data_IF_253354657357
#
_entry.id   IF_253354657357
#
_cell.length_a   1.000
_cell.length_b   1.000
_cell.length_c   1.000
_cell.angle_alpha   90.00
_cell.angle_beta   90.00
_cell.angle_gamma   90.00
#
_symmetry.space_group_name_H-M   'P 1'
#
loop_
_entity.id
_entity.type
_entity.pdbx_description
1 polymer ?
#
# COMPACT_ATOMS: atom_id res chain seq x y z
N UNK A 1 -42.42 2.70 -11.31
CA UNK A 1 -43.68 2.80 -10.48
C UNK A 1 -42.98 2.90 -9.32
N UNK A 2 -42.37 2.00 -8.23
CA UNK A 2 -41.51 2.58 -6.94
C UNK A 2 -40.69 3.38 -6.83
N UNK A 3 -40.00 3.15 -8.03
CA UNK A 3 -38.36 4.82 -7.86
C UNK A 3 -39.09 6.16 -8.08
N UNK A 4 -40.64 6.05 -9.18
CA UNK A 4 -41.19 7.89 -9.32
C UNK A 4 -41.84 7.85 -7.89
N UNK A 5 -42.71 6.70 -7.27
CA UNK A 5 -43.29 6.47 -6.87
C UNK A 5 -42.68 7.65 -5.05
N UNK A 6 -41.83 6.79 -4.80
CA UNK A 6 -40.74 6.86 -4.26
C UNK A 6 -40.02 8.78 -4.22
N UNK A 7 -39.61 8.85 -5.58
CA UNK A 7 -39.33 9.94 -5.73
C UNK A 7 -40.32 11.40 -5.67
N UNK A 8 -41.61 10.91 -6.28
CA UNK A 8 -42.67 11.86 -5.83
C UNK A 8 -42.88 12.35 -4.26
N UNK A 9 -42.84 11.10 -3.59
CA UNK A 9 -42.53 11.17 -1.80
C UNK A 9 -41.52 12.64 -1.49
N UNK A 10 -40.44 11.86 -1.94
CA UNK A 10 -39.36 12.43 -1.45
C UNK A 10 -39.49 14.07 -2.33
N UNK A 11 -39.61 14.21 -3.03
CA UNK A 11 -40.02 15.64 -3.41
C UNK A 11 -41.00 16.44 -2.30
N UNK A 12 -42.26 15.91 -2.25
CA UNK A 12 -43.44 16.30 -1.42
C UNK A 12 -42.76 16.39 -0.10
N UNK A 13 -41.83 16.05 0.75
CA UNK A 13 -41.48 16.14 1.71
C UNK A 13 -40.38 17.01 2.12
N UNK A 14 -39.77 17.60 0.60
CA UNK A 14 -38.66 18.23 0.66
C UNK A 14 -37.08 17.86 1.26
N UNK A 15 -37.10 16.53 0.93
CA UNK A 15 -36.09 15.43 1.94
C UNK A 15 -34.68 16.19 1.39
N UNK A 16 -34.70 16.07 -0.05
CA UNK A 16 -33.32 16.77 -0.67
C UNK A 16 -33.35 18.00 -1.96
N UNK A 17 -32.56 18.46 -2.11
CA UNK A 17 -32.76 19.63 -3.74
C UNK A 17 -32.90 18.42 -4.73
N UNK A 18 -33.49 19.08 -5.49
CA UNK A 18 -34.36 18.84 -6.64
C UNK A 18 -32.78 18.03 -7.67
N UNK A 19 -31.78 18.73 -7.51
CA UNK A 19 -30.47 18.06 -8.31
C UNK A 19 -29.87 17.04 -7.94
N UNK A 20 -30.06 16.76 -6.75
CA UNK A 20 -29.55 15.42 -5.70
C UNK A 20 -30.34 14.58 -5.85
N UNK A 21 -31.95 14.31 -6.15
CA UNK A 21 -33.20 13.61 -5.98
C UNK A 21 -33.11 13.01 -7.63
N UNK A 22 -32.41 14.08 -8.33
CA UNK A 22 -31.92 13.69 -9.90
C UNK A 22 -31.19 12.82 -10.54
N UNK A 23 -30.13 13.20 -9.42
CA UNK A 23 -28.71 12.61 -9.65
C UNK A 23 -29.27 11.01 -9.22
N UNK A 24 -29.55 11.05 -7.65
CA UNK A 24 -29.91 9.40 -7.45
C UNK A 24 -31.07 8.71 -7.91
N UNK A 25 -32.21 9.35 -8.54
CA UNK A 25 -32.77 8.43 -9.60
C UNK A 25 -31.98 8.25 -10.67
N UNK A 26 -31.11 8.98 -11.31
CA UNK A 26 -29.95 8.57 -12.60
C UNK A 26 -29.37 7.04 -12.23
N UNK A 27 -28.72 7.15 -10.74
CA UNK A 27 -27.81 6.83 -10.53
C UNK A 27 -28.33 4.73 -10.10
N UNK A 28 -29.31 4.60 -9.76
CA UNK A 28 -30.57 3.61 -9.71
C UNK A 28 -31.24 2.80 -10.94
N UNK A 29 -30.97 3.79 -12.39
CA UNK A 29 -31.46 3.73 -13.23
C UNK A 29 -30.30 3.23 -14.19
N UNK A 30 -29.23 3.97 -13.88
CA UNK A 30 -28.01 3.60 -14.68
C UNK A 30 -27.89 1.85 -14.44
N UNK A 31 -27.35 0.78 -15.27
CA UNK A 31 -26.95 -0.43 -14.97
C UNK A 31 -25.57 -0.30 -13.96
N UNK A 32 -24.53 0.40 -14.49
CA UNK A 32 -23.34 0.65 -14.33
C UNK A 32 -23.34 1.35 -12.64
N UNK A 33 -24.08 2.39 -12.42
CA UNK A 33 -24.27 2.86 -11.18
C UNK A 33 -25.24 2.52 -9.97
N UNK A 34 -26.15 1.31 -10.59
CA UNK A 34 -27.05 0.87 -9.52
C UNK A 34 -26.25 0.45 -8.58
N UNK A 35 -25.57 -1.29 -9.11
CA UNK A 35 -24.85 -1.54 -8.22
C UNK A 35 -23.77 -1.14 -7.11
N UNK A 36 -23.15 -0.15 -6.92
CA UNK A 36 -22.76 0.50 -5.98
C UNK A 36 -23.13 1.03 -5.45
N UNK A 37 -24.70 1.49 -6.09
CA UNK A 37 -25.53 2.86 -4.88
C UNK A 37 -26.66 1.95 -4.03
N UNK A 38 -27.09 0.90 -4.50
CA UNK A 38 -27.75 -0.66 -3.93
C UNK A 38 -26.37 -1.10 -2.71
N UNK A 39 -25.73 -1.13 -2.52
CA UNK A 39 -24.36 -1.95 -1.93
C UNK A 39 -24.41 -0.81 -0.53
N UNK A 40 -23.71 0.76 -1.00
CA UNK A 40 -23.98 1.58 -0.22
C UNK A 40 -25.11 2.21 0.62
N UNK A 41 -26.67 1.41 0.64
CA UNK A 41 -27.71 1.58 1.29
C UNK A 41 -27.57 0.57 2.65
N UNK A 42 -28.67 0.86 2.92
CA UNK A 42 -28.97 -0.51 4.63
C UNK A 42 -29.31 -1.64 3.88
N UNK A 43 -28.82 -2.03 2.99
CA UNK A 43 -29.28 -3.49 2.37
C UNK A 43 -29.82 -4.76 3.47
N UNK A 44 -30.47 -4.99 2.98
CA UNK A 44 -31.43 -6.28 3.54
C UNK A 44 -31.62 -6.05 5.24
N UNK A 45 -31.74 -4.81 5.36
CA UNK A 45 -32.32 -3.88 6.45
C UNK A 45 -34.11 -4.27 7.10
N UNK A 46 -34.43 -4.45 8.18
CA UNK A 46 -35.43 -3.64 8.27
C UNK A 46 -35.95 -2.44 8.54
N UNK A 47 -37.24 -1.99 8.22
CA UNK A 47 -37.56 -0.44 7.96
C UNK A 47 -36.98 -0.31 9.54
N UNK A 48 -37.25 -0.40 10.53
CA UNK A 48 -36.74 0.01 11.82
C UNK A 48 -35.22 0.38 12.07
N UNK A 49 -34.62 -0.16 11.18
CA UNK A 49 -33.21 -0.61 11.00
C UNK A 49 -32.62 0.49 10.11
N UNK A 50 -33.32 0.72 8.90
CA UNK A 50 -33.25 1.86 7.88
C UNK A 50 -33.57 2.96 8.45
N UNK A 51 -34.33 3.39 9.57
CA UNK A 51 -34.53 4.49 9.92
C UNK A 51 -33.76 4.76 11.20
N UNK A 52 -33.00 3.95 11.66
CA UNK A 52 -31.43 3.58 12.86
C UNK A 52 -30.74 4.11 11.55
N UNK A 53 -30.58 3.32 10.97
CA UNK A 53 -29.47 3.92 10.09
C UNK A 53 -29.32 5.21 9.68
N UNK A 54 -30.49 5.98 9.15
CA UNK A 54 -30.73 7.68 8.82
C UNK A 54 -30.50 8.32 10.20
N UNK A 55 -30.52 7.62 11.24
CA UNK A 55 -31.09 8.62 12.49
C UNK A 55 -29.80 9.80 12.77
N UNK A 56 -29.67 11.04 12.40
CA UNK A 56 -28.12 11.84 12.91
C UNK A 56 -28.32 11.90 14.36
N UNK A 57 -27.05 11.20 14.74
CA UNK A 57 -26.49 11.16 15.94
C UNK A 57 -25.62 12.36 16.11
N UNK A 58 -25.69 12.85 17.78
CA UNK A 58 -24.89 13.95 17.98
C UNK A 58 -23.75 13.68 17.55
N UNK A 59 -22.72 15.34 17.41
CA UNK A 59 -21.38 15.24 17.04
C UNK A 59 -20.18 14.36 18.23
N UNK A 60 -21.15 14.71 19.30
CA UNK A 60 -20.42 14.16 20.38
C UNK A 60 -20.40 12.67 20.94
N UNK A 61 -20.94 11.98 20.20
CA UNK A 61 -21.27 10.40 20.45
C UNK A 61 -20.43 9.72 20.98
N UNK A 62 -20.11 8.60 21.60
CA UNK A 62 -18.95 8.16 22.45
C UNK A 62 -18.91 7.17 20.92
N UNK A 63 -17.76 6.96 20.38
CA UNK A 63 -17.27 5.69 19.63
C UNK A 63 -18.37 4.21 19.98
N UNK A 64 -18.27 4.04 21.51
CA UNK A 64 -18.83 2.36 21.83
C UNK A 64 -20.53 2.84 21.57
N UNK A 65 -20.83 3.92 21.61
CA UNK A 65 -22.38 3.88 21.11
C UNK A 65 -22.31 4.00 19.72
N UNK A 66 -21.57 4.70 18.77
CA UNK A 66 -21.55 4.46 17.15
C UNK A 66 -21.61 2.54 17.05
N UNK A 67 -20.33 1.90 18.04
CA UNK A 67 -20.31 0.55 17.43
C UNK A 67 -21.69 -0.36 17.88
N UNK A 68 -22.38 0.00 19.23
CA UNK A 68 -23.31 -0.89 19.70
C UNK A 68 -24.80 -0.58 18.92
N UNK A 69 -24.78 0.77 18.58
CA UNK A 69 -25.60 0.73 17.31
C UNK A 69 -25.79 0.36 16.12
N UNK A 70 -24.42 0.33 15.71
CA UNK A 70 -23.80 -0.18 14.26
C UNK A 70 -24.10 -1.59 14.14
N UNK A 71 -24.04 -2.30 15.31
CA UNK A 71 -24.10 -4.12 15.51
C UNK A 71 -25.46 -4.36 15.36
N UNK A 72 -26.99 -3.74 15.64
CA UNK A 72 -28.08 -4.18 15.52
C UNK A 72 -28.73 -4.29 13.84
N UNK A 73 -27.32 -3.46 12.48
CA UNK A 73 -27.23 -3.47 11.36
C UNK A 73 -26.91 -4.78 10.63
N UNK A 74 -27.40 -4.93 9.57
CA UNK A 74 -26.80 -6.11 8.21
C UNK A 74 -24.84 -5.60 8.20
N UNK A 75 -24.18 -7.10 8.35
CA UNK A 75 -23.28 -6.08 7.94
C UNK A 75 -22.87 -5.50 6.94
N UNK A 76 -23.41 -5.05 5.67
CA UNK A 76 -23.17 -4.21 4.99
C UNK A 76 -23.43 -2.75 5.17
N UNK A 77 -24.67 -2.98 6.13
CA UNK A 77 -25.16 -1.83 6.36
C UNK A 77 -24.88 -0.95 7.95
N UNK A 78 -23.78 -1.70 8.23
CA UNK A 78 -23.07 -1.62 9.57
C UNK A 78 -21.68 -1.04 9.15
N UNK A 79 -20.82 -1.56 7.83
CA UNK A 79 -19.88 -0.79 7.41
C UNK A 79 -20.04 0.53 6.83
N UNK A 80 -20.90 0.62 5.98
CA UNK A 80 -21.96 1.60 5.44
C UNK A 80 -22.22 2.74 6.58
N UNK A 81 -22.70 2.89 7.68
CA UNK A 81 -22.84 3.55 8.90
C UNK A 81 -21.58 3.65 9.72
N UNK A 82 -20.64 3.10 10.06
CA UNK A 82 -19.98 2.83 11.08
C UNK A 82 -18.66 4.30 9.64
N UNK A 83 -18.44 3.77 8.52
CA UNK A 83 -17.64 4.73 7.20
C UNK A 83 -18.21 6.18 7.09
N UNK A 84 -20.01 6.06 7.63
CA UNK A 84 -20.15 7.45 7.35
C UNK A 84 -19.98 8.65 8.66
N UNK A 85 -19.86 7.69 9.57
CA UNK A 85 -19.76 8.33 10.82
C UNK A 85 -18.24 8.76 11.05
N UNK A 86 -17.06 8.00 10.60
CA UNK A 86 -15.57 8.18 10.53
C UNK A 86 -15.61 9.55 10.13
N UNK A 87 -16.28 9.25 8.75
CA UNK A 87 -16.33 10.48 7.55
C UNK A 87 -16.40 11.97 7.93
N UNK A 88 -17.25 11.86 9.46
CA UNK A 88 -17.57 13.44 9.56
C UNK A 88 -16.66 14.03 10.97
N UNK A 89 -15.60 13.09 11.46
CA UNK A 89 -15.15 13.05 12.70
C UNK A 89 -13.98 12.71 12.69
N UNK A 90 -13.33 12.04 11.81
CA UNK A 90 -12.56 11.11 11.68
C UNK A 90 -12.43 9.84 12.77
N UNK A 91 -12.00 8.98 12.84
CA UNK A 91 -12.02 7.63 13.30
C UNK A 91 -10.92 7.62 14.64
N UNK A 92 -11.71 6.97 15.30
CA UNK A 92 -10.98 6.13 16.56
C UNK A 92 -9.86 4.93 16.09
N UNK A 93 -9.14 4.70 16.54
CA UNK A 93 -8.20 3.16 16.53
C UNK A 93 -9.59 1.98 16.79
N UNK A 94 -10.37 2.07 17.60
CA UNK A 94 -11.49 1.29 17.45
C UNK A 94 -12.36 1.29 16.80
N UNK A 95 -12.77 2.60 16.19
CA UNK A 95 -13.51 2.95 14.86
C UNK A 95 -13.26 2.04 13.62
N UNK A 96 -11.87 2.43 13.59
CA UNK A 96 -11.18 1.71 12.29
C UNK A 96 -11.76 0.28 12.67
N UNK A 97 -11.15 -0.53 13.64
CA UNK A 97 -11.49 -1.61 14.26
C UNK A 97 -12.97 -2.40 13.59
N UNK A 98 -13.46 -1.87 14.21
CA UNK A 98 -15.03 -2.11 13.96
C UNK A 98 -15.20 -1.95 12.42
N UNK A 99 -14.81 -0.94 11.68
CA UNK A 99 -14.89 -0.81 10.21
C UNK A 99 -14.42 -2.12 9.62
N UNK A 100 -13.31 -2.66 10.05
CA UNK A 100 -12.58 -3.94 9.39
C UNK A 100 -13.74 -5.34 10.08
N UNK A 101 -14.02 -5.45 11.02
CA UNK A 101 -14.74 -6.20 11.81
C UNK A 101 -16.17 -6.31 10.70
N UNK A 102 -17.03 -5.11 10.51
CA UNK A 102 -17.93 -4.75 9.72
C UNK A 102 -18.02 -5.64 8.34
N UNK A 103 -16.46 -5.21 7.43
CA UNK A 103 -16.58 -5.68 6.51
C UNK A 103 -16.08 -7.29 6.47
N UNK A 104 -15.69 -7.69 7.84
CA UNK A 104 -15.19 -9.24 7.95
C UNK A 104 -16.50 -9.46 7.46
N UNK A 105 -17.52 -9.65 8.35
CA UNK A 105 -18.83 -9.86 8.65
C UNK A 105 -19.66 -10.14 7.27
N UNK A 106 -18.90 -9.08 6.07
CA UNK A 106 -20.31 -9.45 5.01
C UNK A 106 -19.98 -10.48 3.76
N UNK A 107 -21.67 -11.94 3.92
CA UNK A 107 -21.17 -12.76 3.25
C UNK A 107 -21.36 -12.47 1.91
N UNK A 108 -20.61 -12.77 0.77
CA UNK A 108 -20.74 -12.35 -0.25
C UNK A 108 -22.29 -13.03 -1.16
N UNK A 109 -22.59 -13.83 -0.67
CA UNK A 109 -23.44 -14.94 -1.58
C UNK A 109 -24.96 -14.66 -0.17
N UNK A 110 -24.92 -14.17 0.92
CA UNK A 110 -26.02 -13.23 1.68
C UNK A 110 -26.28 -12.28 0.78
N UNK A 111 -25.70 -11.37 0.70
CA UNK A 111 -26.17 -9.90 -0.52
C UNK A 111 -26.40 -10.60 -1.76
N UNK A 112 -25.71 -11.23 -2.80
CA UNK A 112 -25.85 -11.50 -3.30
C UNK A 112 -27.42 -12.45 -3.34
N UNK A 113 -27.58 -13.14 -2.67
CA UNK A 113 -29.54 -13.70 -2.37
C UNK A 113 -30.12 -12.59 -1.69
N UNK A 114 -29.93 -11.52 -1.27
CA UNK A 114 -30.69 -10.16 -0.48
C UNK A 114 -31.19 -9.41 -2.26
N UNK A 115 -29.79 -9.28 -3.32
CA UNK A 115 -29.95 -8.61 -4.09
C UNK A 115 -30.62 -8.85 -5.38
N UNK A 116 -30.53 -10.64 -5.33
CA UNK A 116 -31.93 -10.88 -6.50
C UNK A 116 -32.91 -11.22 -6.38
N UNK A 117 -33.40 -11.38 -4.83
CA UNK A 117 -34.59 -11.02 -4.52
C UNK A 117 -35.56 -9.69 -4.60
N UNK A 118 -34.46 -8.76 -4.25
CA UNK A 118 -34.86 -7.50 -4.09
C UNK A 118 -35.05 -7.01 -6.05
N UNK A 119 -34.04 -7.45 -6.97
CA UNK A 119 -34.18 -6.89 -7.85
C UNK A 119 -35.45 -7.80 -8.63
N UNK A 120 -35.40 -8.98 -8.36
CA UNK A 120 -36.70 -9.77 -9.05
C UNK A 120 -37.57 -9.38 -9.05
N UNK A 121 -37.78 -8.47 -7.74
CA UNK A 121 -39.89 -8.18 -7.17
C UNK A 121 -39.87 -6.66 -7.68
N UNK A 122 -38.51 -6.14 -8.03
CA UNK A 122 -38.70 -4.93 -8.80
C UNK A 122 -38.57 -4.88 -10.28
N UNK A 123 -38.79 -6.39 -10.85
CA UNK A 123 -38.39 -6.54 -12.78
C UNK A 123 -37.39 -6.25 -13.17
N UNK A 124 -36.41 -6.27 -12.07
CA UNK A 124 -34.45 -5.91 -12.22
C UNK A 124 -33.70 -7.26 -12.63
N UNK A 125 -33.34 -7.82 -13.84
CA UNK A 125 -32.48 -8.42 -13.70
C UNK A 125 -31.20 -8.71 -12.49
N UNK A 126 -31.14 -10.02 -11.52
CA UNK A 126 -30.00 -10.54 -10.53
C UNK A 126 -28.90 -9.70 -11.12
N UNK A 127 -28.00 -9.11 -10.23
CA UNK A 127 -26.74 -8.77 -10.59
C UNK A 127 -26.00 -10.14 -11.02
N UNK A 128 -24.54 -10.31 -11.45
CA UNK A 128 -23.53 -11.29 -11.33
C UNK A 128 -23.01 -12.11 -9.92
N UNK A 129 -22.84 -12.44 -9.53
CA UNK A 129 -22.14 -12.88 -8.21
C UNK A 129 -20.38 -12.04 -8.16
N UNK A 130 -20.13 -12.67 -9.25
CA UNK A 130 -18.68 -11.87 -9.50
C UNK A 130 -18.96 -9.92 -9.50
N UNK A 131 -19.91 -9.33 -9.83
CA UNK A 131 -20.16 -8.31 -10.19
C UNK A 131 -20.68 -7.89 -8.53
N UNK A 132 -21.32 -8.13 -7.56
CA UNK A 132 -21.35 -8.65 -6.56
C UNK A 132 -19.95 -8.20 -5.08
N UNK A 133 -19.07 -9.31 -5.42
CA UNK A 133 -17.72 -9.28 -5.10
C UNK A 133 -17.04 -8.08 -5.48
N UNK A 134 -16.83 -7.76 -6.65
CA UNK A 134 -16.16 -6.73 -7.10
C UNK A 134 -16.82 -5.43 -6.43
N UNK A 135 -18.66 -5.15 -6.87
CA UNK A 135 -18.92 -3.85 -5.73
C UNK A 135 -18.65 -3.95 -4.41
N UNK A 136 -18.53 -4.65 -3.54
CA UNK A 136 -18.07 -5.05 -1.96
C UNK A 136 -16.69 -4.77 -2.32
N UNK A 137 -15.52 -5.29 -3.10
CA UNK A 137 -14.59 -4.76 -2.86
C UNK A 137 -13.89 -3.26 -3.33
N UNK A 138 -14.72 -2.91 -3.96
CA UNK A 138 -14.78 -1.16 -4.43
C UNK A 138 -15.53 -0.26 -3.21
N UNK A 139 -16.78 -0.77 -2.79
CA UNK A 139 -17.47 0.06 -0.94
C UNK A 139 -16.26 0.15 -0.27
N UNK A 140 -15.41 -1.06 0.22
CA UNK A 140 -14.44 -1.50 0.71
C UNK A 140 -13.34 -0.20 0.89
N UNK A 141 -13.18 -0.40 -0.69
CA UNK A 141 -11.98 0.85 -0.76
C UNK A 141 -12.29 2.11 -0.43
N UNK A 142 -13.67 2.64 -1.26
CA UNK A 142 -14.44 3.78 -1.33
C UNK A 142 -14.36 3.74 0.37
N UNK A 143 -14.59 3.06 1.40
CA UNK A 143 -15.03 3.27 2.57
C UNK A 143 -13.36 3.51 3.57
N UNK A 144 -12.24 2.68 2.78
CA UNK A 144 -11.41 2.95 3.45
C UNK A 144 -10.36 4.69 3.10
N UNK A 145 -10.22 5.08 1.46
CA UNK A 145 -10.41 6.24 1.26
C UNK A 145 -11.07 7.46 1.95
N UNK A 146 -12.67 7.17 2.04
CA UNK A 146 -13.39 8.42 2.88
C UNK A 146 -13.05 8.76 4.08
N UNK A 147 -13.16 7.56 5.14
CA UNK A 147 -12.25 7.18 6.65
C UNK A 147 -10.98 8.15 6.72
N UNK A 148 -9.96 7.84 5.86
CA UNK A 148 -8.73 8.59 6.04
C UNK A 148 -8.45 9.71 5.22
N UNK A 149 -9.52 10.13 4.46
CA UNK A 149 -9.48 11.34 3.85
C UNK A 149 -10.44 12.17 4.54
N UNK A 150 -11.06 11.62 5.89
CA UNK A 150 -11.73 12.92 7.21
C UNK A 150 -10.35 13.52 8.20
N UNK A 151 -9.50 12.91 8.10
CA UNK A 151 -8.34 13.57 8.85
C UNK A 151 -7.91 14.86 8.25
N UNK A 152 -8.33 15.52 8.90
CA UNK A 152 -7.74 16.56 8.76
C UNK A 152 -6.47 17.69 10.02
N UNK A 153 -5.25 17.89 10.29
CA UNK A 153 -4.68 17.29 8.90
C UNK A 153 -4.18 15.97 8.73
N UNK A 154 -3.88 15.10 7.60
CA UNK A 154 -4.25 13.81 7.01
C UNK A 154 -3.11 12.94 8.00
N UNK A 155 -2.09 13.45 8.93
CA UNK A 155 -0.99 13.01 9.72
C UNK A 155 -1.65 12.39 11.04
N UNK A 156 -2.50 12.96 11.31
CA UNK A 156 -3.49 12.87 12.61
C UNK A 156 -4.09 11.39 12.29
N UNK A 157 -4.18 10.86 11.05
CA UNK A 157 -4.36 9.61 11.26
C UNK A 157 -3.60 8.10 11.38
N UNK A 158 -2.31 8.89 11.54
CA UNK A 158 -1.02 7.86 12.21
C UNK A 158 -1.34 7.06 13.33
N UNK A 159 -1.27 8.08 14.59
CA UNK A 159 -1.65 7.30 15.71
C UNK A 159 -3.17 6.39 15.86
N UNK A 160 -4.06 7.03 14.85
CA UNK A 160 -5.44 5.52 15.06
C UNK A 160 -4.80 4.14 14.47
N UNK A 161 -4.03 4.75 13.61
CA UNK A 161 -3.82 3.24 12.21
C UNK A 161 -3.04 2.57 12.97
N UNK A 162 -1.61 3.60 13.59
CA UNK A 162 -0.90 2.35 14.36
C UNK A 162 -1.72 1.60 15.82
N UNK A 163 -2.04 2.26 16.54
CA UNK A 163 -3.24 1.53 17.31
C UNK A 163 -4.31 0.47 16.83
N UNK A 164 -4.57 0.66 15.63
CA UNK A 164 -5.54 -0.50 14.82
C UNK A 164 -4.39 -1.52 14.66
N UNK A 165 -3.47 -0.94 13.86
CA UNK A 165 -2.47 -2.10 13.67
C UNK A 165 -2.19 -2.87 14.57
N UNK A 166 -1.52 -2.63 15.52
CA UNK A 166 -0.92 -3.00 16.68
C UNK A 166 -1.76 -4.28 17.29
N UNK A 167 -3.17 -3.75 17.60
CA UNK A 167 -4.39 -4.57 17.79
C UNK A 167 -4.38 -5.73 16.58
N UNK A 168 -4.21 -5.49 15.25
CA UNK A 168 -4.69 -6.43 14.93
C UNK A 168 -3.53 -7.93 14.58
N UNK A 169 -2.38 -6.93 14.94
CA UNK A 169 -1.26 -7.61 15.02
C UNK A 169 -1.48 -8.96 15.66
N UNK A 170 -1.78 -8.26 17.28
CA UNK A 170 -2.00 -9.23 18.56
C UNK A 170 -2.73 -9.98 18.28
N UNK A 171 -3.96 -9.99 17.56
CA UNK A 171 -5.32 -11.29 17.31
C UNK A 171 -4.72 -12.36 16.32
N UNK A 172 -3.55 -11.97 15.05
CA UNK A 172 -3.13 -12.64 14.26
C UNK A 172 -4.05 -13.52 12.75
N UNK A 173 -5.48 -12.72 12.89
CA UNK A 173 -6.11 -13.37 12.03
C UNK A 173 -5.59 -12.52 10.34
N UNK A 174 -5.50 -13.59 9.63
CA UNK A 174 -5.56 -13.22 8.33
C UNK A 174 -6.24 -12.06 7.50
N UNK A 175 -7.14 -12.44 7.54
CA UNK A 175 -8.65 -11.70 7.27
C UNK A 175 -8.20 -10.12 7.42
N UNK A 176 -8.11 -10.22 8.43
CA UNK A 176 -8.02 -8.65 9.35
C UNK A 176 -6.77 -7.99 8.76
N UNK A 177 -5.64 -8.53 8.38
CA UNK A 177 -4.06 -8.18 7.79
C UNK A 177 -4.85 -7.53 6.62
N UNK A 178 -5.51 -8.09 5.69
CA UNK A 178 -5.47 -7.80 3.73
C UNK A 178 -6.49 -6.70 4.10
N UNK A 179 -7.61 -6.28 5.25
CA UNK A 179 -8.30 -4.89 5.14
C UNK A 179 -7.38 -4.02 5.58
N UNK A 180 -6.51 -3.71 6.66
CA UNK A 180 -6.07 -2.99 7.45
C UNK A 180 -4.74 -3.14 6.56
N UNK A 181 -3.90 -3.34 5.43
CA UNK A 181 -3.03 -3.34 4.24
C UNK A 181 -4.21 -2.20 3.22
N UNK A 182 -5.09 -2.12 2.68
CA UNK A 182 -6.00 -1.25 2.30
C UNK A 182 -6.24 -0.02 3.05
N UNK A 183 -6.40 0.36 4.61
CA UNK A 183 -6.41 1.58 5.24
C UNK A 183 -4.90 2.31 4.97
N UNK A 184 -4.17 1.28 5.60
CA UNK A 184 -2.16 2.03 5.04
C UNK A 184 -2.22 2.27 3.84
N UNK A 185 -3.03 1.91 2.63
CA UNK A 185 -2.56 2.16 1.51
C UNK A 185 -3.20 3.67 1.28
N UNK A 186 -4.73 3.87 1.51
CA UNK A 186 -5.45 5.11 1.75
C UNK A 186 -4.55 6.33 2.70
N UNK A 187 -3.90 5.66 3.82
CA UNK A 187 -2.99 6.62 4.41
C UNK A 187 -1.34 6.99 3.43
N UNK A 188 -1.33 5.80 2.87
CA UNK A 188 0.09 6.16 1.99
C UNK A 188 -0.10 7.09 1.29
N UNK A 189 -1.63 7.35 0.30
CA UNK A 189 -2.03 8.11 -0.60
C UNK A 189 -1.90 9.55 0.03
N UNK A 190 -2.79 9.34 1.14
CA UNK A 190 -3.38 11.10 1.89
C UNK A 190 -1.69 11.63 2.60
N UNK A 191 -1.16 11.32 2.68
CA UNK A 191 0.03 11.65 3.63
C UNK A 191 1.19 11.40 2.34
N UNK A 192 1.53 11.16 1.17
CA UNK A 192 2.42 11.24 0.29
C UNK A 192 2.87 12.15 -0.57
N UNK A 193 2.49 13.67 0.09
CA UNK A 193 3.21 14.75 -0.34
C UNK A 193 3.88 15.47 1.16
N UNK A 194 3.32 15.30 2.02
CA UNK A 194 3.83 15.73 3.54
C UNK A 194 5.16 14.57 3.91
N UNK A 195 4.95 13.31 3.05
CA UNK A 195 6.02 12.15 3.12
C UNK A 195 7.69 12.92 2.61
N UNK A 196 6.80 12.97 1.40
CA UNK A 196 8.13 13.65 0.21
C UNK A 196 8.54 15.50 1.27
N UNK A 197 7.94 16.11 1.60
CA UNK A 197 8.19 17.34 1.98
C UNK A 197 9.14 16.96 3.42
N UNK A 198 9.12 16.41 4.29
CA UNK A 198 9.65 15.80 5.57
C UNK A 198 10.93 14.99 5.12
N UNK A 199 11.18 14.46 3.42
CA UNK A 199 11.98 13.96 3.64
C UNK A 199 13.35 14.52 2.50
N UNK A 200 12.45 15.48 2.03
CA UNK A 200 13.32 17.15 1.83
C UNK A 200 13.84 18.17 3.21
N UNK A 201 12.92 17.90 3.87
CA UNK A 201 13.83 18.58 5.08
C UNK A 201 14.70 17.53 5.87
N UNK A 202 14.72 16.77 5.76
CA UNK A 202 15.57 15.99 5.96
C UNK A 202 17.01 15.93 5.30
N UNK A 203 16.70 16.09 4.04
CA UNK A 203 17.70 16.06 2.99
C UNK A 203 18.45 17.38 3.10
N UNK A 204 17.47 18.96 3.30
CA UNK A 204 18.29 20.50 2.73
C UNK A 204 18.53 20.09 4.71
N UNK A 205 18.90 19.67 6.24
CA UNK A 205 18.78 20.15 7.31
C UNK A 205 20.67 19.19 7.08
N UNK A 206 20.88 17.42 6.42
CA UNK A 206 21.62 17.09 6.63
C UNK A 206 22.61 17.87 5.38
N UNK A 207 22.55 18.36 4.64
CA UNK A 207 23.17 18.98 3.80
C UNK A 207 23.83 20.45 4.27
N UNK A 208 23.38 20.94 5.36
CA UNK A 208 23.47 22.27 5.65
C UNK A 208 24.59 21.48 7.08
N UNK A 209 24.19 20.49 7.39
CA UNK A 209 24.89 20.09 8.48
C UNK A 209 26.29 19.37 7.62
N UNK A 210 26.38 18.85 6.37
CA UNK A 210 27.87 18.69 5.65
C UNK A 210 28.88 19.98 5.79
N UNK A 211 27.77 21.01 5.47
CA UNK A 211 28.37 22.11 5.34
C UNK A 211 29.30 22.88 6.53
N UNK A 212 28.02 23.09 7.07
CA UNK A 212 28.98 23.66 8.78
C UNK A 212 28.67 22.55 9.97
N UNK A 213 28.89 21.90 10.49
CA UNK A 213 28.72 20.69 11.06
C UNK A 213 28.65 20.89 12.41
N UNK A 214 29.28 22.31 12.67
CA UNK A 214 29.25 23.10 14.11
C UNK A 214 27.67 23.79 14.54
N UNK A 215 27.01 23.60 13.41
CA UNK A 215 25.47 24.66 13.50
C UNK A 215 24.39 23.99 14.52
N UNK A 216 24.10 24.59 15.16
CA UNK A 216 23.27 24.12 16.16
C UNK A 216 21.24 24.17 15.60
N UNK A 217 21.32 24.81 15.17
CA UNK A 217 20.01 25.09 14.39
C UNK A 217 19.67 24.12 13.34
N UNK A 218 21.06 23.35 12.18
CA UNK A 218 20.99 22.81 11.41
C UNK A 218 20.75 21.29 12.34
N UNK A 219 20.93 20.92 13.91
CA UNK A 219 21.03 19.83 14.25
C UNK A 219 19.89 19.53 14.74
N UNK A 220 19.11 21.00 15.40
CA UNK A 220 17.45 20.77 15.53
C UNK A 220 16.60 20.74 14.58
N UNK A 221 17.01 21.39 13.46
CA UNK A 221 16.16 20.89 12.25
C UNK A 221 16.53 19.65 11.72
N UNK A 222 17.23 18.93 11.88
CA UNK A 222 17.25 17.76 11.86
C UNK A 222 16.16 16.51 12.71
N UNK A 223 16.53 16.99 14.01
CA UNK A 223 15.80 16.33 15.17
C UNK A 223 14.76 16.13 14.43
N UNK A 224 13.64 17.62 14.82
CA UNK A 224 12.27 17.98 14.12
C UNK A 224 12.10 17.13 12.92
N UNK A 225 12.54 17.07 11.71
CA UNK A 225 12.40 16.55 10.37
C UNK A 225 12.49 15.02 10.76
N UNK A 226 13.13 14.11 11.49
CA UNK A 226 13.07 13.34 12.17
C UNK A 226 12.42 12.62 12.73
N UNK A 227 11.84 13.22 13.73
CA UNK A 227 10.66 13.27 14.69
C UNK A 227 9.24 12.92 13.56
N UNK A 228 8.93 14.06 12.74
CA UNK A 228 8.02 13.70 11.58
C UNK A 228 7.96 12.66 11.16
N UNK A 229 9.09 12.62 10.56
CA UNK A 229 9.21 11.39 9.45
C UNK A 229 8.79 9.89 10.53
N UNK A 230 9.14 9.59 11.46
CA UNK A 230 9.43 8.28 12.52
C UNK A 230 7.63 8.52 12.59
N UNK A 231 6.80 9.62 13.26
CA UNK A 231 5.12 9.42 12.99
C UNK A 231 4.78 8.81 11.83
N UNK A 232 4.87 9.91 11.10
CA UNK A 232 4.12 9.25 9.46
C UNK A 232 4.25 7.92 9.17
N UNK A 233 5.53 7.69 9.22
CA UNK A 233 6.11 6.09 8.39
C UNK A 233 5.97 4.95 9.65
N UNK A 234 5.88 5.54 10.99
CA UNK A 234 5.65 4.13 11.93
C UNK A 234 4.64 3.56 11.86
N UNK A 235 3.41 3.63 11.36
CA UNK A 235 2.09 2.57 10.97
C UNK A 235 2.28 2.06 9.61
N UNK A 236 3.34 2.42 8.42
CA UNK A 236 3.56 2.21 7.62
C UNK A 236 4.60 0.65 7.65
N UNK A 237 5.58 1.19 8.42
CA UNK A 237 6.84 0.56 9.09
C UNK A 237 6.74 -0.57 9.68
N UNK A 238 5.62 -0.84 10.38
CA UNK A 238 4.90 -1.81 11.19
C UNK A 238 4.43 -2.92 10.44
N UNK A 239 3.77 -2.53 9.42
CA UNK A 239 2.71 -3.39 8.35
C UNK A 239 3.60 -3.93 7.79
N UNK A 240 4.76 -3.37 7.40
CA UNK A 240 5.89 -4.00 6.29
C UNK A 240 7.04 -4.89 6.75
N UNK A 241 7.31 -4.20 8.22
CA UNK A 241 7.55 -5.79 9.21
C UNK A 241 6.96 -6.92 9.47
N UNK A 242 5.77 -7.25 9.11
CA UNK A 242 4.97 -8.59 9.01
C UNK A 242 4.96 -9.01 7.47
N UNK A 243 4.99 -8.17 6.84
CA UNK A 243 4.87 -9.15 5.44
C UNK A 243 6.29 -9.61 4.90
N UNK A 244 7.13 -9.66 5.21
CA UNK A 244 8.44 -9.36 4.84
C UNK A 244 8.73 -8.71 3.87
N UNK A 245 7.56 -7.66 3.50
CA UNK A 245 8.02 -6.71 2.25
C UNK A 245 8.87 -5.54 2.80
N UNK A 246 10.53 -4.96 2.41
CA UNK A 246 10.75 -4.30 2.99
C UNK A 246 10.71 -3.66 1.45
N UNK A 247 10.16 -2.40 1.38
CA UNK A 247 9.89 -1.54 0.04
C UNK A 247 11.59 -1.04 0.20
N UNK A 248 11.85 -0.69 -1.04
CA UNK A 248 13.11 0.62 -1.04
C UNK A 248 13.08 2.20 -0.29
N UNK A 249 11.21 2.36 -0.64
CA UNK A 249 11.30 3.51 0.07
C UNK A 249 11.56 3.94 1.63
N UNK A 250 11.14 2.70 2.11
CA UNK A 250 11.42 2.61 3.81
C UNK A 250 13.23 2.95 4.16
N UNK A 251 14.08 2.31 3.12
CA UNK A 251 15.39 2.20 3.69
C UNK A 251 16.04 3.68 2.79
N UNK A 252 15.39 4.62 1.83
CA UNK A 252 15.73 5.72 1.50
C UNK A 252 16.75 6.70 2.41
N UNK A 253 15.73 6.94 3.30
CA UNK A 253 15.84 8.07 4.59
C UNK A 253 17.32 7.50 5.20
N UNK A 254 16.72 6.50 6.17
CA UNK A 254 17.70 5.72 6.74
C UNK A 254 19.05 5.50 6.13
N UNK A 255 19.29 5.27 4.73
CA UNK A 255 20.83 5.32 4.15
C UNK A 255 21.69 6.52 4.01
N UNK A 256 21.12 7.65 3.58
CA UNK A 256 21.20 9.13 3.68
C UNK A 256 21.91 9.39 4.89
N UNK A 257 21.01 9.45 6.23
CA UNK A 257 21.46 9.28 7.64
C UNK A 257 22.53 8.73 7.70
N UNK A 258 22.62 7.56 7.11
CA UNK A 258 24.30 6.63 7.40
C UNK A 258 25.59 7.60 6.79
N UNK A 259 24.94 7.46 5.27
CA UNK A 259 25.77 8.59 4.64
C UNK A 259 26.71 10.14 5.37
N UNK A 260 25.37 11.24 6.01
CA UNK A 260 25.74 12.23 7.15
C UNK A 260 26.76 11.77 7.96
N UNK A 261 26.04 10.42 8.82
CA UNK A 261 27.31 10.27 10.28
C UNK A 261 28.36 9.85 9.55
N UNK A 262 28.86 9.40 8.56
CA UNK A 262 30.04 9.28 7.54
C UNK A 262 30.87 10.44 7.38
N UNK A 263 29.89 11.44 6.52
CA UNK A 263 30.65 12.37 6.66
C UNK A 263 31.34 13.77 7.54
N UNK A 264 30.67 13.47 8.92
CA UNK A 264 30.53 14.19 9.79
C UNK A 264 31.61 13.65 10.89
N UNK A 265 31.41 12.63 10.63
CA UNK A 265 32.91 11.11 11.45
C UNK A 265 34.43 11.18 10.73
N UNK A 266 34.28 11.77 8.82
CA UNK A 266 35.48 12.26 8.34
C UNK A 266 35.97 13.23 8.37
N UNK A 267 34.87 14.18 8.86
CA UNK A 267 35.09 15.71 9.33
C UNK A 267 36.17 15.62 10.92
N UNK A 268 35.72 14.54 11.33
CA UNK A 268 36.35 14.69 13.01
C UNK A 268 35.08 15.46 14.01
N UNK A 269 34.17 15.43 13.44
CA UNK A 269 33.19 16.32 14.17
C UNK A 269 32.19 15.44 15.13
N UNK A 270 33.05 14.61 16.03
CA UNK A 270 32.22 13.62 16.74
C UNK A 270 31.34 13.57 17.38
N UNK A 271 31.32 15.05 18.01
CA UNK A 271 30.39 15.60 19.07
C UNK A 271 28.91 15.48 18.78
N UNK A 272 28.84 15.96 16.84
CA UNK A 272 27.66 16.35 16.19
C UNK A 272 27.15 15.08 15.69
N UNK A 273 28.14 14.73 15.37
CA UNK A 273 27.72 12.93 14.87
C UNK A 273 27.01 11.91 15.63
N UNK A 274 27.35 12.19 17.15
CA UNK A 274 26.43 11.79 18.14
C UNK A 274 25.16 12.09 18.56
N UNK A 275 24.74 13.43 18.56
CA UNK A 275 24.04 14.23 18.26
C UNK A 275 22.91 13.75 17.39
N UNK A 276 23.79 13.88 16.27
CA UNK A 276 22.67 13.20 14.76
C UNK A 276 22.41 11.76 14.82
N UNK A 277 23.62 10.39 15.32
CA UNK A 277 23.19 9.40 15.30
C UNK A 277 22.00 9.04 16.91
N UNK A 278 21.68 9.90 17.89
CA UNK A 278 21.14 9.35 18.83
C UNK A 278 19.67 10.12 18.45
N UNK A 279 19.32 11.36 17.31
CA UNK A 279 18.00 11.02 16.75
C UNK A 279 17.70 10.44 15.77
N UNK A 280 18.69 9.68 15.15
CA UNK A 280 19.01 8.73 14.34
C UNK A 280 18.17 7.45 14.52
N UNK A 281 18.94 6.77 15.93
CA UNK A 281 18.34 6.01 16.98
C UNK A 281 16.91 5.98 17.24
N UNK A 282 16.08 7.20 17.69
CA UNK A 282 15.30 7.44 18.11
C UNK A 282 13.89 7.20 16.69
N UNK A 283 13.96 8.15 15.87
CA UNK A 283 13.42 7.49 14.55
C UNK A 283 13.80 6.39 13.90
N UNK A 284 15.06 5.59 13.77
CA UNK A 284 14.76 4.34 13.00
C UNK A 284 14.75 3.11 14.14
N UNK A 285 14.79 3.43 15.22
CA UNK A 285 15.09 1.93 16.26
C UNK A 285 14.30 0.95 16.29
N UNK A 286 12.60 1.36 15.46
CA UNK A 286 12.08 0.23 15.48
C UNK A 286 11.96 -0.39 13.78
N UNK A 287 13.21 -0.29 13.33
CA UNK A 287 13.46 -0.38 11.85
C UNK A 287 14.67 -1.35 12.06
N UNK A 288 14.45 -2.85 12.11
CA UNK A 288 15.71 -4.22 12.49
C UNK A 288 17.03 -3.83 11.50
N UNK A 289 17.19 -3.68 10.60
CA UNK A 289 18.22 -3.28 9.97
C UNK A 289 19.06 -2.33 10.09
N UNK A 290 18.27 -1.10 10.26
CA UNK A 290 18.63 0.28 10.43
C UNK A 290 19.18 0.12 11.97
N UNK A 291 18.17 0.04 12.65
CA UNK A 291 18.56 -0.07 14.49
C UNK A 291 19.97 -1.07 14.48
N UNK A 292 20.53 -2.05 13.99
CA UNK A 292 21.48 -3.02 14.24
C UNK A 292 22.93 -2.19 13.66
N UNK A 293 22.27 -1.45 12.05
CA UNK A 293 23.59 -0.53 11.61
C UNK A 293 23.94 0.31 12.49
N UNK A 294 22.96 1.12 13.13
CA UNK A 294 22.99 2.66 13.72
C UNK A 294 23.78 1.85 15.40
N UNK A 295 23.39 0.97 15.74
CA UNK A 295 24.49 0.36 16.89
C UNK A 295 25.95 0.36 16.65
N UNK A 296 25.95 -0.45 15.46
CA UNK A 296 27.56 -0.68 14.76
C UNK A 296 28.16 0.85 14.78
N UNK A 297 27.85 1.60 14.32
CA UNK A 297 27.98 3.52 14.30
C UNK A 297 28.26 3.95 15.35
N UNK A 298 27.15 3.60 16.67
CA UNK A 298 27.46 4.15 18.29
C UNK A 298 28.47 3.44 18.79
N UNK A 299 29.04 2.16 18.46
CA UNK A 299 30.29 1.89 19.27
C UNK A 299 31.22 1.88 18.55
N UNK A 300 31.44 2.47 17.60
CA UNK A 300 32.64 2.84 16.35
C UNK A 300 33.13 4.38 17.13
N UNK A 301 32.12 5.19 17.20
CA UNK A 301 31.74 6.43 18.08
C UNK A 301 32.00 6.74 19.46
N UNK A 302 31.73 5.51 19.98
CA UNK A 302 32.44 5.67 21.24
C UNK A 302 34.06 5.34 21.77
N UNK A 303 34.55 4.13 20.91
CA UNK A 303 35.98 3.84 20.49
C UNK A 303 37.00 5.28 20.52
N UNK A 304 36.06 5.94 19.00
CA UNK A 304 37.31 7.18 18.67
C UNK A 304 36.66 8.64 19.29
N UNK A 305 35.83 8.88 20.32
CA UNK A 305 35.23 9.75 21.55
C UNK A 305 36.24 9.26 22.51
N UNK A 306 36.60 8.18 22.92
CA UNK A 306 37.67 7.89 23.93
C UNK A 306 39.31 8.13 23.43
N UNK A 307 39.47 7.42 22.29
CA UNK A 307 41.05 8.08 21.30
C UNK A 307 41.31 9.18 21.75
N UNK A 308 39.97 9.85 21.43
CA UNK A 308 40.40 11.78 21.23
C UNK A 308 40.50 12.16 22.88
N UNK A 309 39.71 11.87 23.81
CA UNK A 309 39.69 12.34 25.29
C UNK A 309 41.38 11.83 25.63
N UNK A 310 41.54 10.93 25.41
CA UNK A 310 42.92 10.44 26.21
C UNK A 310 44.12 10.63 25.60
N UNK A 311 43.91 11.19 24.30
CA UNK A 311 44.68 11.91 23.06
C UNK A 311 45.56 13.38 23.62
N UNK A 312 44.15 14.00 24.18
CA UNK A 312 44.18 15.48 24.71
C UNK A 312 44.70 15.51 26.25
N UNK A 313 44.65 14.37 27.23
CA UNK A 313 45.11 14.31 28.06
C UNK A 313 46.15 13.99 28.22
N UNK A 314 46.65 12.73 27.36
CA UNK A 314 48.14 12.75 26.82
C UNK A 314 49.26 13.71 26.52
N UNK A 315 48.46 15.45 25.92
CA UNK A 315 49.07 15.93 25.30
C UNK A 315 49.15 17.42 26.77
N UNK A 316 48.62 17.33 27.45
CA UNK A 316 48.32 18.14 28.66
C UNK A 316 49.39 17.55 29.47
N UNK A 317 49.96 16.66 29.53
CA UNK A 317 51.15 16.52 30.51
C UNK A 317 52.36 16.26 30.20
N UNK A 318 52.64 16.77 28.89
CA UNK A 318 53.77 17.11 28.27
C UNK A 318 54.00 18.64 28.74
N UNK A 319 54.13 19.05 29.38
CA UNK A 319 55.14 20.16 29.77
C UNK A 319 56.52 19.94 30.43
N UNK A 320 57.42 20.22 29.48
CA UNK A 320 58.83 20.24 29.01
C UNK A 320 60.00 19.56 30.20
N UNK A 321 61.04 18.71 29.82
CA UNK A 321 61.77 19.15 29.51
C UNK A 321 62.86 18.51 28.45
N UNK A 322 63.62 20.21 28.11
CA UNK A 322 64.40 19.35 27.17
C UNK A 322 66.00 18.71 26.84
N UNK A 323 65.28 18.04 26.52
CA UNK A 323 66.51 16.73 26.13
C UNK A 323 66.65 15.81 24.84
N UNK A 324 67.78 16.01 24.00
CA UNK A 324 68.22 14.82 22.74
C UNK A 324 67.80 13.77 22.96
N UNK A 325 66.81 13.21 21.19
CA UNK A 325 67.20 11.74 21.29
C UNK A 325 65.89 11.46 19.82
N UNK A 326 66.57 11.48 18.89
CA UNK A 326 65.90 10.36 17.84
C UNK A 326 65.41 9.15 18.27
N UNK A 327 64.56 8.98 17.53
CA UNK A 327 63.54 7.70 17.57
C UNK A 327 62.52 8.09 18.64
N UNK A 328 61.34 8.66 17.59
CA UNK A 328 60.05 8.76 18.08
C UNK A 328 58.80 9.31 16.89
N UNK A 329 58.89 9.14 16.00
CA UNK A 329 58.13 9.11 14.66
C UNK A 329 57.46 8.19 13.84
N UNK A 330 58.02 6.70 14.35
CA UNK A 330 57.21 5.55 13.61
C UNK A 330 55.58 5.03 14.53
N UNK A 331 55.51 5.28 15.49
CA UNK A 331 54.35 4.98 16.46
C UNK A 331 53.87 5.44 16.45
N UNK A 332 53.18 7.15 16.17
CA UNK A 332 52.21 8.04 15.87
C UNK A 332 51.73 7.98 14.71
N UNK A 333 52.19 7.23 13.76
CA UNK A 333 51.75 7.43 12.74
C UNK A 333 50.70 6.05 12.13
N UNK A 334 50.77 5.35 12.95
CA UNK A 334 50.33 3.42 12.85
C UNK A 334 49.02 3.87 13.42
N UNK A 335 48.87 4.07 14.44
CA UNK A 335 47.44 4.09 14.91
C UNK A 335 46.62 5.19 14.20
N UNK A 336 46.54 6.23 13.85
CA UNK A 336 45.96 6.92 13.23
C UNK A 336 45.56 6.52 11.71
N UNK A 337 46.72 5.75 11.11
CA UNK A 337 46.14 5.14 9.55
C UNK A 337 45.49 3.70 9.73
N UNK A 338 45.31 3.42 11.15
CA UNK A 338 44.85 1.70 11.18
C UNK A 338 43.12 2.49 11.30
N UNK A 339 43.00 3.37 11.87
CA UNK A 339 40.98 4.20 12.17
C UNK A 339 41.06 4.91 10.57
N UNK A 340 41.96 5.06 9.68
CA UNK A 340 41.32 5.95 8.40
C UNK A 340 41.09 4.91 7.45
N UNK A 341 41.53 3.20 7.42
CA UNK A 341 41.06 2.75 6.93
C UNK A 341 40.15 1.64 6.92
N UNK A 342 39.66 1.57 8.21
CA UNK A 342 38.65 0.87 8.46
C UNK A 342 37.06 1.40 8.31
N UNK A 343 37.14 2.38 8.21
CA UNK A 343 35.61 3.13 7.96
C UNK A 343 35.02 3.18 6.60
N UNK A 344 36.17 3.22 5.39
CA UNK A 344 36.01 3.52 4.18
C UNK A 344 35.85 1.85 3.19
N UNK A 345 37.09 1.17 4.20
CA UNK A 345 36.80 -0.43 4.27
C UNK A 345 36.03 -1.36 4.40
N UNK A 346 35.38 -1.06 5.61
CA UNK A 346 34.01 -1.66 5.69
C UNK A 346 33.06 -0.93 4.82
N UNK A 347 32.62 0.35 4.82
CA UNK A 347 31.30 0.45 3.52
C UNK A 347 31.87 -0.16 2.49
N UNK A 348 32.90 -0.14 1.58
CA UNK A 348 33.07 -0.20 0.47
C UNK A 348 33.37 -2.36 0.20
N UNK A 349 33.43 -2.81 1.31
CA UNK A 349 33.48 -4.42 1.72
C UNK A 349 31.87 -4.53 1.72
N UNK A 350 31.39 -3.69 2.29
CA UNK A 350 29.25 -4.17 2.69
C UNK A 350 28.86 -3.46 1.32
N UNK A 351 29.29 -2.18 0.44
CA UNK A 351 28.54 -2.08 -0.94
C UNK A 351 29.42 -3.26 -1.72
N UNK A 352 30.50 -4.42 -1.29
CA UNK A 352 30.94 -4.86 -2.49
C UNK A 352 30.23 -6.25 -2.16
N UNK A 353 29.57 -6.92 -1.02
CA UNK A 353 28.48 -7.71 -0.48
C UNK A 353 27.27 -7.60 -1.14
N UNK A 354 26.81 -6.19 -1.19
CA UNK A 354 25.79 -6.47 -1.68
C UNK A 354 25.52 -6.34 -3.21
N UNK A 355 26.61 -5.85 -3.92
CA UNK A 355 26.96 -5.94 -5.64
C UNK A 355 27.26 -6.91 -5.89
N UNK A 356 27.39 -8.51 -4.73
CA UNK A 356 28.01 -9.72 -4.51
C UNK A 356 26.65 -10.37 -5.44
N UNK A 357 25.62 -10.12 -5.34
CA UNK A 357 24.48 -10.77 -6.12
C UNK A 357 24.53 -10.35 -7.79
N UNK A 358 25.86 -9.52 -8.31
CA UNK A 358 26.04 -9.98 -9.33
C UNK A 358 27.32 -10.74 -9.80
N UNK A 359 26.18 -12.00 -10.48
CA UNK A 359 27.21 -13.09 -10.93
C UNK A 359 28.55 -12.55 -12.14
N UNK A 360 29.82 -12.59 -11.87
CA UNK A 360 30.82 -12.80 -13.05
C UNK A 360 30.14 -12.86 -14.39
N UNK A 361 30.32 -12.64 -15.17
CA UNK A 361 29.76 -13.11 -16.54
C UNK A 361 31.47 -14.18 -17.01
N UNK A 362 31.13 -15.46 -16.81
CA UNK A 362 32.23 -16.18 -17.87
C UNK A 362 31.15 -16.07 -19.07
N UNK A 363 32.19 -15.77 -20.13
CA UNK A 363 31.63 -16.38 -21.50
C UNK A 363 32.21 -18.18 -21.82
N UNK A 364 31.10 -18.08 -22.45
CA UNK A 364 31.32 -19.45 -23.43
C UNK A 364 30.47 -20.45 -23.27
N UNK A 365 30.11 -21.49 -24.11
CA UNK A 365 29.96 -20.61 -25.62
C UNK A 365 27.82 -21.19 -25.75
N UNK A 366 27.44 -20.49 -26.84
CA UNK A 366 26.20 -20.86 -27.47
C UNK A 366 24.83 -21.38 -26.76
N UNK A 367 23.79 -20.81 -26.53
CA UNK A 367 22.92 -21.27 -25.88
C UNK A 367 21.92 -22.44 -26.52
N UNK A 368 21.90 -23.59 -26.40
CA UNK A 368 20.45 -24.40 -26.88
C UNK A 368 19.56 -23.71 -26.99
N UNK A 369 18.62 -24.24 -27.90
CA UNK A 369 16.92 -23.46 -27.86
C UNK A 369 16.66 -24.02 -26.56
N UNK A 370 15.92 -22.86 -25.77
CA UNK A 370 15.13 -23.29 -24.67
C UNK A 370 13.96 -23.59 -25.46
N UNK A 371 13.67 -25.01 -25.42
CA UNK A 371 11.82 -25.30 -25.68
C UNK A 371 11.13 -24.81 -24.77
N UNK A 372 10.35 -23.74 -25.32
CA UNK A 372 9.05 -23.10 -24.60
C UNK A 372 8.26 -23.75 -23.93
N UNK A 373 8.17 -23.90 -22.67
CA UNK A 373 7.57 -24.61 -22.03
C UNK A 373 5.78 -24.09 -22.01
N UNK A 374 4.75 -25.32 -22.24
CA UNK A 374 3.68 -24.90 -22.65
C UNK A 374 2.51 -24.06 -21.68
N UNK A 375 1.40 -23.23 -22.01
CA UNK A 375 0.73 -22.75 -21.46
C UNK A 375 -0.46 -23.98 -20.68
N UNK A 376 -0.55 -24.25 -19.60
CA UNK A 376 -1.19 -25.21 -19.13
C UNK A 376 -2.59 -24.39 -18.38
N UNK A 377 -3.69 -24.99 -18.71
CA UNK A 377 -5.27 -24.83 -19.00
C UNK A 377 -5.42 -25.34 -17.02
N UNK A 378 -5.78 -24.03 -16.14
CA UNK A 378 -5.76 -24.30 -14.88
C UNK A 378 -7.31 -24.36 -14.60
N UNK A 379 -7.23 -26.22 -13.68
CA UNK A 379 -8.77 -26.78 -13.57
C UNK A 379 -9.76 -25.13 -12.80
N UNK A 380 -11.07 -25.54 -12.49
CA UNK A 380 -12.02 -24.03 -12.19
C UNK A 380 -11.86 -24.78 -10.71
N UNK A 381 -11.78 -23.73 -10.02
CA UNK A 381 -11.88 -23.30 -8.44
C UNK A 381 -11.48 -22.65 -7.44
N UNK A 382 -11.23 -22.33 -6.23
CA UNK A 382 -10.41 -22.14 -5.51
C UNK A 382 -9.29 -22.81 -4.17
N UNK A 383 -8.32 -22.00 -4.27
CA UNK A 383 -7.69 -22.27 -3.17
C UNK A 383 -6.28 -23.14 -3.87
N UNK A 384 -6.31 -23.65 -4.73
CA UNK A 384 -5.23 -24.53 -5.29
C UNK A 384 -3.74 -23.60 -5.95
N UNK A 385 -2.97 -24.25 -5.26
CA UNK A 385 -1.40 -24.23 -5.75
C UNK A 385 -1.17 -24.46 -7.24
N UNK A 386 -0.56 -23.25 -7.91
CA UNK A 386 -0.39 -23.41 -9.13
C UNK A 386 1.40 -23.45 -9.34
N UNK A 387 1.31 -24.51 -10.41
CA UNK A 387 2.82 -24.53 -10.72
C UNK A 387 3.03 -23.36 -11.85
N UNK A 388 4.02 -23.21 -12.32
CA UNK A 388 4.41 -21.92 -13.35
C UNK A 388 3.76 -22.24 -14.67
N UNK A 389 2.99 -23.14 -15.21
CA UNK A 389 2.13 -23.31 -16.59
C UNK A 389 0.91 -22.55 -16.15
N UNK A 390 0.09 -22.90 -14.86
CA UNK A 390 -0.88 -22.51 -14.55
C UNK A 390 -0.88 -21.28 -14.42
N UNK A 391 0.12 -20.24 -13.30
CA UNK A 391 0.51 -19.10 -13.56
C UNK A 391 0.57 -18.09 -14.96
N UNK A 392 1.05 -19.01 -15.75
CA UNK A 392 1.77 -18.73 -17.26
C UNK A 392 0.18 -17.89 -17.79
N UNK A 393 -0.43 -19.12 -17.97
CA UNK A 393 -1.55 -19.40 -17.98
C UNK A 393 -2.39 -18.09 -17.51
N UNK A 394 -2.47 -17.95 -16.43
CA UNK A 394 -3.54 -16.58 -15.96
C UNK A 394 -2.57 -15.47 -16.36
N UNK A 395 -1.18 -15.24 -16.44
CA UNK A 395 -1.00 -13.63 -16.37
C UNK A 395 -0.70 -13.59 -17.75
N UNK A 396 -0.80 -14.24 -18.92
CA UNK A 396 -0.91 -14.27 -20.40
C UNK A 396 -2.44 -13.97 -20.59
N UNK A 397 -3.15 -14.22 -19.83
CA UNK A 397 -4.84 -14.34 -20.37
C UNK A 397 -5.23 -13.12 -20.03
N UNK A 398 -4.71 -12.95 -18.33
CA UNK A 398 -4.77 -10.91 -17.66
C UNK A 398 -4.31 -10.14 -18.84
N UNK A 399 -3.23 -10.14 -19.65
CA UNK A 399 -2.99 -9.34 -20.61
C UNK A 399 -3.42 -9.39 -21.76
N UNK A 400 -4.56 -10.66 -22.47
CA UNK A 400 -4.79 -10.82 -23.81
C UNK A 400 -6.48 -10.05 -23.10
N UNK A 401 -6.91 -10.63 -22.12
CA UNK A 401 -8.04 -9.77 -21.54
C UNK A 401 -8.24 -8.53 -21.19
N UNK A 402 -7.29 -7.79 -20.95
CA UNK A 402 -6.75 -6.35 -20.64
C UNK A 402 -6.70 -5.29 -22.88
N UNK A 403 -5.88 -6.57 -23.31
CA UNK A 403 -6.14 -5.99 -24.75
C UNK A 403 -8.05 -6.01 -25.25
N UNK A 404 -8.43 -7.18 -25.19
CA UNK A 404 -9.84 -7.30 -25.89
C UNK A 404 -10.31 -6.28 -25.16
N UNK A 405 -10.09 -6.21 -23.61
CA UNK A 405 -11.73 -5.25 -22.80
C UNK A 405 -11.33 -3.31 -23.62
N UNK A 406 -10.22 -3.44 -24.14
CA UNK A 406 -10.30 -1.67 -24.49
C UNK A 406 -11.11 -1.50 -25.93
N UNK A 407 -10.90 -2.62 -27.20
CA UNK A 407 -11.73 -3.63 -28.17
C UNK A 407 -12.72 -3.59 -28.34
N UNK A 408 -13.52 -3.57 -27.19
CA UNK A 408 -15.14 -3.96 -27.27
C UNK A 408 -15.98 -2.65 -27.49
N UNK A 409 -17.29 -3.08 -28.09
CA UNK A 409 -17.93 -2.02 -29.27
C UNK A 409 -19.37 -2.78 -28.90
N UNK A 410 -20.03 -2.30 -27.83
CA UNK A 410 -21.72 -2.46 -28.28
C UNK A 410 -21.56 -3.79 -27.54
N UNK A 411 -22.91 -4.52 -27.19
CA UNK A 411 -24.18 -5.02 -26.85
C UNK A 411 -23.63 -6.44 -26.70
N UNK A 412 -22.84 -7.04 -27.75
CA UNK A 412 -22.59 -8.19 -28.24
C UNK A 412 -20.98 -8.17 -27.94
N UNK A 413 -20.51 -8.03 -28.01
CA UNK A 413 -19.10 -7.39 -27.74
C UNK A 413 -18.99 -7.42 -26.14
N UNK A 414 -19.78 -7.20 -25.49
CA UNK A 414 -19.54 -6.82 -23.73
C UNK A 414 -20.03 -8.28 -23.44
N UNK A 415 -20.96 -9.11 -24.19
CA UNK A 415 -21.72 -10.33 -23.81
C UNK A 415 -20.16 -11.67 -23.85
N UNK A 416 -19.28 -10.95 -25.22
CA UNK A 416 -18.34 -12.01 -25.27
C UNK A 416 -17.51 -12.28 -24.82
N UNK A 417 -17.28 -10.93 -23.92
CA UNK A 417 -16.26 -10.63 -23.17
C UNK A 417 -16.13 -10.82 -21.69
N UNK A 418 -17.52 -10.98 -21.19
CA UNK A 418 -17.95 -11.09 -20.00
C UNK A 418 -17.69 -12.71 -19.95
N UNK A 419 -18.41 -13.23 -21.12
CA UNK A 419 -18.06 -14.65 -20.74
C UNK A 419 -16.71 -15.49 -20.89
N UNK A 420 -15.69 -14.53 -21.24
CA UNK A 420 -13.92 -14.84 -20.93
C UNK A 420 -13.70 -14.31 -20.05
N UNK A 421 -14.16 -13.54 -19.52
CA UNK A 421 -13.99 -12.54 -18.11
C UNK A 421 -14.10 -13.75 -16.63
N UNK A 422 -15.53 -14.38 -17.45
CA UNK A 422 -16.23 -15.70 -16.28
C UNK A 422 -15.78 -16.87 -16.01
N UNK A 423 -14.87 -17.15 -17.27
CA UNK A 423 -13.98 -18.40 -17.18
C UNK A 423 -12.56 -17.97 -17.02
N UNK A 424 -11.90 -16.82 -17.01
CA UNK A 424 -10.59 -16.22 -16.45
C UNK A 424 -11.35 -16.46 -15.17
N UNK A 425 -11.73 -15.51 -14.47
CA UNK A 425 -11.97 -15.31 -12.89
C UNK A 425 -12.20 -16.87 -12.39
N UNK A 426 -13.02 -17.98 -13.34
CA UNK A 426 -13.66 -19.04 -12.64
C UNK A 426 -12.10 -20.21 -12.50
N UNK A 427 -10.98 -19.61 -13.03
CA UNK A 427 -9.78 -20.42 -12.97
C UNK A 427 -8.29 -19.48 -12.31
N UNK A 428 -8.58 -18.28 -12.52
CA UNK A 428 -7.67 -17.55 -11.74
C UNK A 428 -7.81 -16.21 -10.61
N UNK A 429 -9.17 -16.21 -10.07
CA UNK A 429 -9.29 -15.31 -9.44
C UNK A 429 -8.45 -15.38 -7.21
N UNK A 430 -8.43 -17.05 -7.45
CA UNK A 430 -8.23 -17.47 -6.11
C UNK A 430 -6.73 -18.42 -6.01
N UNK A 431 -5.92 -17.87 -6.72
CA UNK A 431 -4.30 -18.81 -6.53
C UNK A 431 -3.62 -18.96 -5.88
N UNK A 432 -3.09 -19.79 -5.23
CA UNK A 432 -1.37 -20.07 -4.44
C UNK A 432 -0.50 -20.43 -5.34
N UNK A 433 0.49 -19.20 -5.31
CA UNK A 433 2.28 -19.49 -6.79
C UNK A 433 3.42 -19.65 -5.58
N UNK A 434 3.80 -19.63 -6.29
CA UNK A 434 5.60 -19.62 -5.74
C UNK A 434 6.22 -18.30 -6.39
N UNK A 435 7.03 -17.63 -5.51
CA UNK A 435 7.17 -15.58 -6.06
C UNK A 435 8.17 -16.08 -6.72
N UNK A 436 9.22 -16.68 -7.27
CA UNK A 436 9.84 -17.34 -8.05
C UNK A 436 9.13 -17.66 -9.68
N UNK A 437 8.35 -18.26 -9.46
CA UNK A 437 7.18 -18.68 -10.77
C UNK A 437 6.46 -17.37 -11.15
N UNK A 438 6.50 -16.48 -10.65
CA UNK A 438 5.99 -15.47 -10.73
C UNK A 438 6.82 -14.21 -11.52
N UNK A 439 7.62 -14.32 -10.90
CA UNK A 439 8.86 -13.70 -11.52
C UNK A 439 9.31 -13.83 -12.58
N UNK A 440 9.54 -15.10 -13.09
CA UNK A 440 9.82 -15.73 -14.22
C UNK A 440 8.84 -15.47 -15.28
N UNK A 441 7.49 -15.67 -14.91
CA UNK A 441 6.42 -15.56 -15.72
C UNK A 441 6.23 -13.64 -16.00
N UNK A 442 6.12 -13.20 -15.00
CA UNK A 442 6.42 -11.52 -15.36
C UNK A 442 7.18 -11.05 -15.97
N UNK A 443 8.48 -11.65 -16.31
CA UNK A 443 9.39 -11.51 -17.44
C UNK A 443 8.91 -11.62 -18.69
N UNK A 444 8.21 -13.20 -18.52
CA UNK A 444 7.98 -14.25 -19.94
C UNK A 444 7.11 -12.98 -20.62
N UNK A 445 6.03 -12.21 -19.41
CA UNK A 445 4.90 -11.82 -20.17
C UNK A 445 5.66 -10.33 -20.92
N UNK A 446 6.54 -9.78 -20.24
CA UNK A 446 7.23 -8.37 -20.82
C UNK A 446 7.73 -8.42 -21.91
N UNK A 447 8.47 -10.08 -21.87
CA UNK A 447 9.23 -10.43 -23.39
C UNK A 447 7.65 -11.13 -24.67
N UNK A 448 6.73 -11.50 -23.96
CA UNK A 448 5.99 -11.93 -25.41
C UNK A 448 4.72 -11.04 -25.34
N UNK A 449 4.94 -9.53 -25.02
CA UNK A 449 3.93 -8.59 -24.71
C UNK A 449 3.27 -8.60 -26.61
N UNK A 450 4.03 -8.48 -27.52
CA UNK A 450 3.70 -8.40 -28.64
C UNK A 450 2.36 -9.41 -29.62
N UNK A 451 3.15 -11.08 -28.81
CA UNK A 451 2.46 -11.79 -29.40
C UNK A 451 1.21 -11.52 -28.48
N UNK A 452 1.13 -11.85 -27.13
CA UNK A 452 -0.20 -11.54 -26.35
C UNK A 452 -0.89 -10.43 -27.27
N UNK A 453 -1.26 -9.30 -27.22
CA UNK A 453 -1.66 -8.41 -28.54
C UNK A 453 -1.98 -8.97 -29.59
N UNK A 454 -1.14 -9.90 -30.05
CA UNK A 454 -1.61 -10.56 -31.64
C UNK A 454 -2.57 -11.52 -31.24
N UNK A 455 -2.27 -12.41 -30.26
CA UNK A 455 -3.52 -12.86 -29.36
C UNK A 455 -4.44 -12.50 -29.37
N UNK A 456 -4.65 -11.85 -28.54
CA UNK A 456 -5.97 -10.61 -28.55
C UNK A 456 -7.00 -10.51 -29.53
N UNK A 457 -6.20 -9.92 -30.40
CA UNK A 457 -6.57 -9.18 -31.49
C UNK A 457 -6.92 -10.88 -32.78
N UNK A 458 -6.22 -12.02 -31.97
CA UNK A 458 -7.03 -13.39 -33.34
C UNK A 458 -8.27 -13.66 -32.30
N UNK A 459 -8.61 -13.46 -30.74
CA UNK A 459 -9.44 -13.69 -30.11
C UNK A 459 -10.61 -12.36 -30.84
N UNK A 460 -10.55 -11.35 -30.91
CA UNK A 460 -11.39 -10.77 -31.13
C UNK A 460 -12.01 -10.88 -32.83
N UNK A 461 -11.24 -11.79 -33.78
CA UNK A 461 -11.31 -11.91 -34.74
C UNK A 461 -12.00 -13.04 -35.14
N UNK A 462 -12.43 -14.08 -33.86
CA UNK A 462 -13.25 -15.10 -33.51
C UNK A 462 -14.67 -15.02 -33.53
N UNK A 463 -14.88 -13.59 -33.06
CA UNK A 463 -16.26 -13.24 -33.06
C UNK A 463 -16.79 -12.85 -34.56
N UNK A 464 -17.64 -13.16 -34.72
CA UNK A 464 -18.44 -13.74 -36.01
C UNK A 464 -19.16 -12.31 -36.57
N UNK A 465 -19.88 -11.34 -35.76
CA UNK A 465 -20.75 -10.62 -36.02
C UNK A 465 -19.68 -9.15 -36.23
N UNK A 466 -18.30 -9.29 -35.93
CA UNK A 466 -17.32 -8.51 -36.24
C UNK A 466 -17.08 -8.02 -37.74
N UNK A 467 -17.02 -9.79 -38.07
CA UNK A 467 -16.16 -10.36 -39.69
C UNK A 467 -17.69 -9.89 -40.64
N UNK A 468 -19.06 -8.86 -40.04
CA UNK A 468 -20.40 -8.56 -41.17
C UNK A 468 -20.26 -6.87 -40.75
N UNK A 469 -19.61 -5.74 -41.33
CA UNK A 469 -19.99 -4.59 -40.46
C UNK A 469 -20.80 -3.95 -41.77
N UNK A 470 -22.21 -5.43 -42.13
CA UNK A 470 -23.25 -4.81 -43.26
C UNK A 470 -24.32 -5.21 -42.67
N UNK A 471 -24.99 -5.80 -41.46
CA UNK A 471 -25.98 -6.17 -41.47
C UNK A 471 -27.09 -5.67 -40.19
N UNK A 472 -27.20 -4.52 -40.83
CA UNK A 472 -27.64 -3.33 -40.45
C UNK A 472 -28.99 -3.69 -40.71
N UNK A 473 -30.25 -4.00 -39.92
CA UNK A 473 -31.47 -3.81 -39.71
C UNK A 473 -32.12 -3.04 -40.75
N UNK A 474 -32.71 -4.32 -41.95
CA UNK A 474 -33.76 -3.33 -42.32
C UNK A 474 -34.85 -3.44 -41.98
N UNK A 475 -35.93 -2.49 -41.49
CA UNK A 475 -37.20 -2.44 -41.82
C UNK A 475 -38.30 -3.12 -41.36
N UNK A 476 -38.88 -3.25 -39.68
CA UNK A 476 -39.97 -2.72 -39.52
C UNK A 476 -40.56 -1.59 -40.22
N UNK A 477 -41.50 -2.00 -41.03
CA UNK A 477 -42.53 -1.05 -41.43
C UNK A 477 -44.02 -1.95 -42.16
N UNK A 478 -44.28 -1.97 -41.00
CA UNK A 478 -46.14 -2.42 -41.04
C UNK A 478 -46.65 -2.74 -40.22
#
# INVERSE_FOLDING_TARGET
MEIEAALAHAREMHIAPEKRLAEAQAALLDPVQRLPSELSCPLGSTPDCVDLFFTELPADVSDEDILRTSSRLAPVARANFIARYAARRSASSELLVGLIDAHDSIDVMEVYQVLQALRHRAGWPPPSLASVRDGLNNLLNAHCMTVIGAYDPPESAAEPLLQSARHILETRERPFIRMHSLLLEAYRCATAQMRSETDQQVDSASQALKQQPGDASSVESLADALQLWSSLWEPLLLANAHEEVSGPEANSTPNRIFDLLGDLCRQRQYRTTQQVLDNALLAFGSIPDAAARLAEVGEILREMLHASSTAIMQNRDLAVPAGSGRFRHVKKAALAAAVLLVMPGLLVAYRALDRGAAFSVVSVPNPPQQEAEPELLPPVGNGQRFARGYVRFCRFQEERLRVVKQRVRGPEDIRAYNALANDYNSRCSDFLYQDEDLRVVKEEVIAKQKLLEADAERILSTWSWRKNPGGASATSSK
#
